data_IF_068327090051
#
_entry.id   IF_068327090051
#
_cell.length_a   1.000
_cell.length_b   1.000
_cell.length_c   1.000
_cell.angle_alpha   90.00
_cell.angle_beta   90.00
_cell.angle_gamma   90.00
#
_symmetry.space_group_name_H-M   'P 1'
#
loop_
_entity.id
_entity.type
_entity.pdbx_description
1 polymer ?
#
# COMPACT_ATOMS: atom_id res chain seq x y z
N UNK A 1 -33.15 -10.58 -19.70
CA UNK A 1 -31.98 -9.78 -18.53
C UNK A 1 -32.66 -10.30 -17.41
N UNK A 2 -31.14 -10.78 -16.86
CA UNK A 2 -30.98 -12.13 -16.04
C UNK A 2 -31.25 -11.10 -14.23
N UNK A 3 -31.73 -11.28 -13.30
CA UNK A 3 -32.13 -10.74 -12.26
C UNK A 3 -30.94 -9.65 -11.52
N UNK A 4 -29.63 -10.23 -12.02
CA UNK A 4 -28.63 -9.89 -11.15
C UNK A 4 -27.84 -8.57 -12.14
N UNK A 5 -28.58 -8.70 -13.54
CA UNK A 5 -27.84 -7.27 -14.22
C UNK A 5 -29.03 -5.95 -13.49
N UNK A 6 -30.25 -6.49 -13.35
CA UNK A 6 -30.92 -5.32 -12.27
C UNK A 6 -30.62 -4.69 -11.50
N UNK A 7 -30.03 -5.81 -10.49
CA UNK A 7 -29.31 -5.23 -8.81
C UNK A 7 -27.98 -4.19 -9.22
N UNK A 8 -27.01 -4.39 -10.26
CA UNK A 8 -26.10 -3.69 -10.97
C UNK A 8 -26.62 -2.31 -11.05
N UNK A 9 -27.56 -2.52 -12.28
CA UNK A 9 -28.50 -1.09 -12.61
C UNK A 9 -29.06 -0.30 -11.19
N UNK A 10 -29.83 -1.30 -10.38
CA UNK A 10 -30.33 -0.37 -9.35
C UNK A 10 -29.29 0.36 -8.29
N UNK A 11 -28.18 -0.22 -8.55
CA UNK A 11 -27.31 0.25 -7.76
C UNK A 11 -27.05 1.68 -8.21
N UNK A 12 -26.49 1.37 -9.79
CA UNK A 12 -26.37 2.76 -10.30
C UNK A 12 -27.18 4.19 -10.49
N UNK A 13 -28.75 4.10 -10.71
CA UNK A 13 -29.70 4.32 -10.12
C UNK A 13 -30.27 4.87 -8.71
N UNK A 14 -29.23 4.40 -7.61
CA UNK A 14 -29.31 4.74 -6.57
C UNK A 14 -28.39 6.25 -6.35
N UNK A 15 -27.23 5.99 -6.50
CA UNK A 15 -26.26 6.67 -7.46
C UNK A 15 -26.41 8.13 -7.58
N UNK A 16 -27.51 8.11 -8.91
CA UNK A 16 -28.07 9.08 -10.04
C UNK A 16 -29.28 9.61 -8.81
N UNK A 17 -29.73 9.45 -7.94
CA UNK A 17 -31.28 9.71 -7.48
C UNK A 17 -31.24 9.83 -6.07
N UNK A 18 -30.22 9.04 -5.27
CA UNK A 18 -30.48 9.27 -3.72
C UNK A 18 -29.31 11.01 -3.50
N UNK A 19 -30.10 11.18 -2.11
CA UNK A 19 -29.82 12.38 -1.61
C UNK A 19 -28.44 12.54 -1.51
N UNK A 20 -27.65 13.63 -1.97
CA UNK A 20 -26.10 13.62 -1.32
C UNK A 20 -25.60 13.18 -0.09
N UNK A 21 -26.66 13.78 0.87
CA UNK A 21 -26.09 13.27 2.21
C UNK A 21 -26.18 12.78 2.48
N UNK A 22 -26.86 11.53 1.88
CA UNK A 22 -27.06 9.95 2.75
C UNK A 22 -25.87 9.52 1.27
N UNK A 23 -26.05 9.87 0.55
CA UNK A 23 -24.56 9.16 -0.45
C UNK A 23 -23.84 9.35 0.57
N UNK A 24 -23.09 10.63 0.71
CA UNK A 24 -22.19 10.99 1.93
C UNK A 24 -22.19 10.01 2.59
N UNK A 25 -22.62 9.85 3.48
CA UNK A 25 -22.68 8.50 4.93
C UNK A 25 -22.13 7.39 4.21
N UNK A 26 -22.58 7.05 3.40
CA UNK A 26 -23.03 5.54 2.67
C UNK A 26 -21.33 5.01 2.47
N UNK A 27 -21.19 6.34 1.88
CA UNK A 27 -19.22 5.67 1.20
C UNK A 27 -18.34 6.15 2.06
N UNK A 28 -18.73 6.97 3.04
CA UNK A 28 -17.84 7.76 3.53
C UNK A 28 -17.62 7.30 4.86
N UNK A 29 -18.33 6.42 5.61
CA UNK A 29 -18.53 5.94 6.86
C UNK A 29 -17.57 4.79 6.41
N UNK A 30 -17.82 3.92 5.65
CA UNK A 30 -17.18 2.47 5.22
C UNK A 30 -15.86 2.59 5.05
N UNK A 31 -15.24 3.58 4.52
CA UNK A 31 -13.75 4.51 4.17
C UNK A 31 -13.18 4.56 4.92
N UNK A 32 -13.90 5.88 6.53
CA UNK A 32 -13.24 6.24 6.96
C UNK A 32 -12.88 4.93 8.26
N UNK A 33 -13.88 4.12 8.59
CA UNK A 33 -13.44 2.82 9.06
C UNK A 33 -12.57 2.01 8.66
N UNK A 34 -12.34 1.61 7.32
CA UNK A 34 -11.47 0.80 6.54
C UNK A 34 -9.99 1.67 6.96
N UNK A 35 -9.96 2.79 6.91
CA UNK A 35 -8.84 3.56 7.16
C UNK A 35 -8.18 3.63 8.37
N UNK A 36 -8.99 3.86 9.13
CA UNK A 36 -8.79 3.57 11.14
C UNK A 36 -8.47 2.26 11.27
N UNK A 37 -8.92 1.24 11.33
CA UNK A 37 -8.80 -0.20 11.04
C UNK A 37 -6.93 -0.33 10.28
N UNK A 38 -6.73 -0.15 9.47
CA UNK A 38 -5.16 0.43 8.80
C UNK A 38 -4.32 1.07 9.62
N UNK A 39 -4.72 2.07 10.30
CA UNK A 39 -3.81 3.32 10.94
C UNK A 39 -3.56 1.93 12.10
N UNK A 40 -4.49 1.67 12.70
CA UNK A 40 -4.19 0.97 13.95
C UNK A 40 -3.33 -0.31 13.82
N UNK A 41 -3.79 -1.09 12.76
CA UNK A 41 -2.93 -1.91 12.35
C UNK A 41 -1.14 -1.93 12.18
N UNK A 42 -1.17 -0.53 11.49
CA UNK A 42 0.51 -0.29 11.42
C UNK A 42 0.62 -0.27 12.43
N UNK A 43 0.25 0.78 13.46
CA UNK A 43 1.02 0.97 14.87
C UNK A 43 0.72 -0.58 16.12
N UNK A 44 0.24 -1.34 15.92
CA UNK A 44 0.04 -2.50 16.48
C UNK A 44 0.90 -3.52 16.10
N UNK A 45 1.53 -3.10 14.52
CA UNK A 45 2.66 -4.05 13.62
C UNK A 45 4.13 -3.69 14.34
N UNK A 46 4.10 -2.55 14.31
CA UNK A 46 5.56 -1.80 14.83
C UNK A 46 5.49 -1.96 16.42
N UNK A 47 4.67 -1.64 17.22
CA UNK A 47 4.95 -2.64 18.74
C UNK A 47 5.31 -3.83 18.48
N UNK A 48 5.02 -4.94 17.78
CA UNK A 48 5.08 -6.22 17.85
C UNK A 48 6.53 -6.38 17.40
N UNK A 49 6.76 -5.44 16.00
CA UNK A 49 8.23 -5.61 15.84
C UNK A 49 9.29 -5.19 16.72
N UNK A 50 8.64 -4.05 17.39
CA UNK A 50 9.68 -3.49 18.47
C UNK A 50 10.20 -4.56 19.76
N UNK A 51 8.75 -5.15 20.54
CA UNK A 51 9.01 -5.67 21.19
C UNK A 51 9.80 -7.13 20.78
N UNK A 52 9.13 -7.99 19.31
CA UNK A 52 10.30 -8.82 19.38
C UNK A 52 11.46 -8.90 18.72
N UNK A 53 12.00 -8.11 18.30
CA UNK A 53 13.16 -8.27 17.40
C UNK A 53 14.01 -7.01 18.40
N UNK A 54 13.68 -5.96 18.58
CA UNK A 54 14.45 -5.00 19.45
C UNK A 54 14.23 -3.46 18.72
N UNK A 55 15.40 -2.58 19.03
CA UNK A 55 15.37 -0.99 18.88
C UNK A 55 15.72 -0.94 17.30
N UNK A 56 17.07 -1.56 16.98
CA UNK A 56 17.78 -1.93 15.87
C UNK A 56 17.34 -2.32 14.24
N UNK A 57 15.88 -3.29 14.79
CA UNK A 57 14.93 -3.38 13.51
C UNK A 57 14.21 -2.49 13.25
N UNK A 58 13.64 -1.41 14.44
CA UNK A 58 12.52 -0.39 14.42
C UNK A 58 13.51 0.64 13.50
N UNK A 59 14.94 1.31 13.69
CA UNK A 59 15.59 2.01 13.11
C UNK A 59 15.79 1.23 11.63
N UNK A 60 16.06 0.09 11.70
CA UNK A 60 16.17 -0.37 10.09
C UNK A 60 14.56 -0.08 9.03
N UNK A 61 13.54 -0.38 9.83
CA UNK A 61 12.16 -0.21 9.12
C UNK A 61 12.48 1.45 8.71
N UNK A 62 11.98 2.20 9.40
CA UNK A 62 12.32 3.37 9.46
C UNK A 62 13.09 4.18 7.90
N UNK A 63 14.23 2.85 7.96
CA UNK A 63 14.92 3.34 6.30
C UNK A 63 14.58 2.64 5.36
N UNK A 64 13.22 2.11 5.60
CA UNK A 64 12.50 1.31 4.53
C UNK A 64 11.47 1.76 3.97
N UNK A 65 11.06 3.19 4.78
CA UNK A 65 9.72 4.17 4.39
C UNK A 65 9.68 4.99 3.13
N UNK A 66 11.11 5.51 2.59
CA UNK A 66 10.95 5.50 1.72
C UNK A 66 10.81 5.30 0.28
N UNK A 67 11.56 3.52 0.04
CA UNK A 67 11.24 2.47 -0.86
C UNK A 67 10.01 1.90 -0.81
N UNK A 68 9.08 2.08 0.54
CA UNK A 68 7.84 1.57 0.33
C UNK A 68 7.03 2.91 -0.18
N UNK A 69 7.25 4.02 0.56
CA UNK A 69 6.43 5.10 -0.11
C UNK A 69 6.96 5.40 -1.71
N UNK A 70 7.93 4.80 -2.43
CA UNK A 70 7.91 4.99 -4.04
C UNK A 70 7.07 4.08 -4.58
N UNK A 71 7.25 3.11 -4.36
CA UNK A 71 6.58 1.68 -4.44
C UNK A 71 5.29 2.31 -4.33
N UNK A 72 4.60 2.40 -3.17
CA UNK A 72 3.33 3.39 -3.17
C UNK A 72 2.65 4.16 -3.98
N UNK A 73 3.71 5.05 -4.61
CA UNK A 73 3.52 6.56 -5.50
C UNK A 73 3.38 5.81 -7.07
N UNK A 74 4.08 4.54 -7.35
CA UNK A 74 3.66 4.33 -8.71
C UNK A 74 2.56 3.25 -8.64
N UNK A 75 1.97 2.72 -7.62
CA UNK A 75 0.71 1.86 -7.29
C UNK A 75 -0.47 2.88 -7.48
N UNK A 76 -0.15 4.43 -7.08
CA UNK A 76 -0.97 5.37 -6.76
C UNK A 76 -1.35 6.01 -8.09
N UNK A 77 -0.03 6.46 -8.89
CA UNK A 77 -0.07 7.03 -10.25
C UNK A 77 -1.48 5.72 -11.21
N UNK A 78 -1.27 4.31 -10.68
CA UNK A 78 -2.11 3.45 -11.61
C UNK A 78 -3.82 3.52 -10.93
N UNK A 79 -3.96 3.74 -9.19
CA UNK A 79 -4.53 3.13 -8.69
C UNK A 79 -5.53 4.33 -8.67
N UNK A 80 -5.32 5.53 -8.44
CA UNK A 80 -6.35 6.02 -8.75
C UNK A 80 -6.45 7.09 -10.19
N UNK A 81 -5.55 7.31 -10.69
CA UNK A 81 -5.73 7.52 -12.01
C UNK A 81 -7.29 6.49 -12.61
N UNK A 82 -6.69 4.97 -12.61
CA UNK A 82 -8.00 4.17 -12.90
C UNK A 82 -9.15 4.08 -12.21
N UNK A 83 -9.11 4.76 -11.05
CA UNK A 83 -10.45 4.66 -10.25
C UNK A 83 -11.20 5.99 -10.65
N UNK A 84 -10.24 6.96 -10.98
CA UNK A 84 -11.25 9.13 -11.47
C UNK A 84 -11.67 8.17 -12.89
N UNK A 85 -10.69 7.68 -13.51
CA UNK A 85 -11.33 7.42 -15.02
C UNK A 85 -12.57 6.63 -14.97
N UNK A 86 -12.50 5.62 -14.34
CA UNK A 86 -13.51 4.38 -14.05
C UNK A 86 -15.11 4.98 -13.60
N UNK A 87 -14.88 6.10 -12.87
CA UNK A 87 -15.81 6.81 -12.10
C UNK A 87 -16.64 7.65 -13.33
N UNK A 88 -15.83 8.59 -13.81
CA UNK A 88 -16.29 9.62 -15.08
C UNK A 88 -16.82 8.16 -15.96
N UNK A 89 -16.24 7.14 -16.67
CA UNK A 89 -16.94 6.32 -17.63
C UNK A 89 -17.88 5.75 -16.84
N UNK A 90 -18.58 5.28 -16.02
CA UNK A 90 -19.38 4.66 -15.07
C UNK A 90 -20.70 6.19 -15.16
N UNK A 91 -20.33 7.38 -14.77
CA UNK A 91 -21.88 8.52 -14.81
C UNK A 91 -21.47 8.38 -16.38
N UNK A 92 -20.82 8.70 -17.81
CA UNK A 92 -21.30 8.44 -18.43
C UNK A 92 -21.93 7.07 -19.24
N UNK A 93 -22.35 6.53 -18.42
CA UNK A 93 -22.98 4.71 -18.73
C UNK A 93 -21.82 4.45 -19.69
N UNK A 94 -21.04 4.71 -19.93
CA UNK A 94 -19.52 3.89 -20.69
C UNK A 94 -19.10 2.83 -20.02
N UNK A 95 -19.80 1.60 -20.11
CA UNK A 95 -19.38 0.50 -18.83
C UNK A 95 -18.53 -0.41 -19.76
N UNK A 96 -18.53 -0.64 -21.35
CA UNK A 96 -17.37 -1.53 -21.73
C UNK A 96 -15.55 -0.64 -21.72
N UNK A 97 -15.83 1.49 -21.53
CA UNK A 97 -14.63 2.08 -21.61
C UNK A 97 -14.22 1.76 -20.28
N UNK A 98 -15.06 1.65 -19.14
CA UNK A 98 -14.88 1.74 -17.82
C UNK A 98 -14.29 -0.11 -17.30
N UNK A 99 -14.50 -1.13 -18.20
CA UNK A 99 -13.94 -2.52 -18.55
C UNK A 99 -12.37 -2.50 -18.69
N UNK A 100 -12.59 -1.73 -20.07
CA UNK A 100 -11.47 -1.66 -20.77
C UNK A 100 -9.61 -0.95 -19.63
N UNK A 101 -10.52 0.20 -19.19
CA UNK A 101 -9.55 0.68 -17.55
C UNK A 101 -9.43 -0.05 -16.58
N UNK A 102 -10.38 -1.01 -16.40
CA UNK A 102 -10.14 -1.65 -15.18
C UNK A 102 -8.99 -3.13 -15.98
N UNK A 103 -8.86 -3.23 -16.74
CA UNK A 103 -8.09 -4.37 -17.84
C UNK A 103 -6.35 -3.64 -17.57
N UNK A 104 -6.63 -2.20 -18.16
CA UNK A 104 -5.36 -2.01 -18.55
C UNK A 104 -4.73 -1.32 -17.20
N UNK A 105 -5.48 -1.26 -15.98
CA UNK A 105 -4.75 -0.57 -14.48
C UNK A 105 -4.07 -1.81 -14.26
N UNK A 106 -4.58 -3.20 -14.60
CA UNK A 106 -3.97 -4.45 -13.99
C UNK A 106 -2.79 -4.75 -14.43
N UNK A 107 -2.79 -3.97 -15.60
CA UNK A 107 -1.19 -4.74 -16.83
C UNK A 107 -0.55 -3.63 -16.40
N UNK A 108 -1.39 -2.38 -15.95
CA UNK A 108 0.05 -1.66 -15.65
C UNK A 108 0.72 -1.52 -14.06
N UNK A 109 -0.05 -2.18 -13.30
CA UNK A 109 0.32 -2.72 -12.10
C UNK A 109 0.94 -3.44 -11.98
N UNK A 110 0.65 -4.74 -12.79
CA UNK A 110 1.73 -5.94 -12.97
C UNK A 110 3.44 -5.26 -14.06
N UNK A 111 3.88 -4.34 -14.81
CA UNK A 111 4.63 -4.16 -15.19
C UNK A 111 5.37 -3.03 -14.13
N UNK A 112 4.66 -2.27 -13.28
CA UNK A 112 5.00 -1.06 -12.55
C UNK A 112 5.63 -2.05 -11.44
N UNK A 113 5.02 -3.32 -11.02
CA UNK A 113 6.07 -4.08 -9.99
C UNK A 113 7.10 -4.83 -10.30
N UNK A 114 7.20 -5.46 -11.68
CA UNK A 114 8.11 -5.71 -12.66
C UNK A 114 9.12 -4.71 -12.56
N UNK A 115 9.38 -3.48 -12.49
CA UNK A 115 10.31 -2.61 -12.85
C UNK A 115 10.88 -2.09 -11.38
N UNK A 116 10.02 -2.20 -10.37
CA UNK A 116 10.02 -1.50 -9.03
C UNK A 116 10.95 -2.63 -8.55
N UNK A 117 10.34 -4.21 -8.66
CA UNK A 117 10.97 -5.16 -7.72
C UNK A 117 12.55 -5.69 -8.49
N UNK A 118 12.55 -5.97 -9.70
CA UNK A 118 13.79 -5.60 -10.49
C UNK A 118 14.65 -5.02 -10.00
N UNK A 119 14.50 -3.08 -9.43
CA UNK A 119 15.02 -2.36 -9.43
C UNK A 119 15.73 -2.68 -7.91
N UNK A 120 14.45 -2.63 -6.93
CA UNK A 120 15.12 -2.85 -5.41
C UNK A 120 15.93 -4.40 -5.32
N UNK A 121 15.32 -5.30 -6.33
CA UNK A 121 15.88 -6.50 -5.67
C UNK A 121 17.60 -6.35 -6.41
N UNK A 122 18.02 -5.63 -7.63
CA UNK A 122 19.28 -5.60 -8.03
C UNK A 122 20.10 -4.32 -7.34
N UNK A 123 19.55 -3.59 -6.83
CA UNK A 123 19.76 -2.08 -6.18
C UNK A 123 19.91 -2.23 -4.89
N UNK A 124 19.51 -2.89 -4.15
CA UNK A 124 18.90 -2.55 -2.63
C UNK A 124 20.08 -1.94 -1.86
N UNK A 125 21.08 -2.42 -2.02
CA UNK A 125 22.49 -2.01 -0.70
C UNK A 125 22.49 -0.59 -1.01
N UNK A 126 23.18 -0.29 -2.24
CA UNK A 126 22.86 1.28 -2.84
C UNK A 126 22.26 2.06 -2.36
N UNK A 127 20.92 1.64 -2.69
CA UNK A 127 19.41 2.37 -2.62
C UNK A 127 19.27 2.50 -0.89
N UNK A 128 19.53 1.74 -0.23
CA UNK A 128 19.05 1.63 1.23
C UNK A 128 20.31 2.34 2.10
N UNK A 129 21.62 2.59 1.72
CA UNK A 129 22.69 3.54 1.64
C UNK A 129 22.35 5.03 1.42
N UNK A 130 21.65 5.32 0.66
CA UNK A 130 21.50 6.59 0.09
C UNK A 130 20.17 7.12 1.21
N UNK A 131 19.34 6.40 1.15
CA UNK A 131 18.60 6.29 1.90
C UNK A 131 18.65 6.30 3.96
N UNK A 132 20.14 6.35 4.40
CA UNK A 132 20.73 6.71 5.06
C UNK A 132 20.99 5.53 6.01
N UNK A 133 21.34 4.41 5.94
CA UNK A 133 21.02 3.19 6.46
C UNK A 133 22.92 2.61 6.53
N UNK A 134 23.02 2.59 8.13
CA UNK A 134 23.92 2.73 8.39
C UNK A 134 24.73 0.56 8.45
N UNK A 135 26.00 0.65 8.92
CA UNK A 135 26.14 -0.92 8.52
C UNK A 135 25.32 -1.60 10.07
N UNK A 136 24.84 -1.09 10.46
CA UNK A 136 24.48 -1.60 12.16
C UNK A 136 23.00 -2.06 11.37
N UNK A 137 22.30 -0.93 10.62
CA UNK A 137 20.97 -1.28 10.17
C UNK A 137 20.43 -1.94 8.78
N UNK A 138 21.41 -1.88 8.09
CA UNK A 138 21.46 -2.34 6.75
C UNK A 138 20.87 -3.84 6.91
N UNK A 139 21.47 -4.40 7.20
CA UNK A 139 20.99 -6.01 7.53
C UNK A 139 19.34 -6.19 7.79
N UNK A 140 19.08 -5.18 8.85
CA UNK A 140 17.64 -5.09 8.92
C UNK A 140 16.53 -4.87 7.70
N UNK A 141 17.36 -3.92 7.04
CA UNK A 141 16.35 -3.05 6.20
C UNK A 141 16.42 -3.65 5.12
N UNK A 142 17.60 -4.23 4.36
CA UNK A 142 17.89 -5.12 3.43
C UNK A 142 16.31 -6.40 3.50
N UNK A 143 16.86 -6.77 4.78
CA UNK A 143 16.07 -8.02 5.00
C UNK A 143 14.36 -8.04 5.33
N UNK A 144 14.73 -7.13 5.56
CA UNK A 144 12.95 -6.84 5.98
C UNK A 144 12.71 -6.00 3.91
N UNK A 145 13.13 -5.74 3.11
CA UNK A 145 12.93 -5.40 1.95
C UNK A 145 12.72 -6.45 0.91
N UNK A 146 13.57 -7.41 0.68
CA UNK A 146 13.71 -8.31 0.20
C UNK A 146 12.47 -9.46 0.45
N UNK A 147 12.42 -9.35 1.00
CA UNK A 147 11.25 -10.67 2.27
C UNK A 147 9.78 -9.52 1.63
N UNK A 148 9.52 -8.35 1.65
CA UNK A 148 8.63 -7.33 1.58
C UNK A 148 8.43 -7.07 0.18
N UNK A 149 8.44 -7.31 -0.95
CA UNK A 149 8.97 -6.90 -2.62
C UNK A 149 8.13 -7.42 -3.14
N UNK A 150 8.00 -9.14 -3.00
CA UNK A 150 6.86 -10.20 -3.38
C UNK A 150 5.30 -8.95 -3.01
N UNK A 151 4.73 -8.91 -1.84
CA UNK A 151 3.60 -8.25 -1.66
C UNK A 151 3.84 -7.09 -1.67
N UNK A 152 4.41 -6.35 -2.02
CA UNK A 152 4.13 -4.81 -2.33
C UNK A 152 3.41 -5.12 -4.03
N UNK A 153 3.64 -6.16 -4.78
CA UNK A 153 3.12 -6.18 -5.67
C UNK A 153 1.35 -6.46 -5.17
N UNK A 154 1.46 -7.55 -4.29
CA UNK A 154 0.11 -7.83 -4.10
C UNK A 154 -0.89 -6.62 -3.09
N UNK A 155 -0.21 -6.03 -2.35
CA UNK A 155 -0.31 -4.75 -1.67
C UNK A 155 -0.96 -3.79 -2.80
N UNK A 156 -0.16 -3.52 -3.90
CA UNK A 156 -0.73 -2.23 -5.21
C UNK A 156 -2.02 -2.80 -5.59
N UNK A 157 -1.96 -3.76 -5.81
CA UNK A 157 -3.24 -4.64 -6.55
C UNK A 157 -4.18 -4.37 -5.77
N UNK A 158 -4.05 -5.00 -4.38
CA UNK A 158 -4.92 -4.78 -3.54
C UNK A 158 -5.47 -3.32 -3.19
N UNK A 159 -5.06 -2.43 -3.06
CA UNK A 159 -5.21 -0.89 -2.94
C UNK A 159 -5.87 -0.49 -4.16
N UNK A 160 -5.47 -0.21 -5.41
CA UNK A 160 -5.72 0.16 -6.50
C UNK A 160 -7.18 -0.21 -7.09
N UNK A 161 -7.34 -1.68 -6.74
CA UNK A 161 -8.99 -2.46 -7.09
C UNK A 161 -9.85 -2.16 -5.94
N UNK A 162 -9.26 -2.23 -4.75
CA UNK A 162 -9.79 -1.45 -3.73
C UNK A 162 -10.49 0.02 -3.62
N UNK A 163 -9.70 0.73 -4.55
CA UNK A 163 -10.19 1.72 -4.98
C UNK A 163 -11.65 1.47 -5.79
N UNK A 164 -11.03 1.45 -6.90
CA UNK A 164 -12.12 0.92 -8.12
C UNK A 164 -13.42 0.28 -7.73
N UNK A 165 -13.19 -0.69 -6.96
CA UNK A 165 -14.70 -1.66 -5.72
C UNK A 165 -15.31 -0.71 -5.63
N UNK A 166 -14.70 0.66 -4.01
CA UNK A 166 -15.22 1.57 -4.31
C UNK A 166 -16.36 2.50 -5.02
N UNK A 167 -15.84 2.90 -6.35
CA UNK A 167 -15.97 4.08 -7.12
C UNK A 167 -16.82 3.36 -8.00
N UNK A 168 -16.64 2.15 -7.98
CA UNK A 168 -18.23 0.96 -8.62
C UNK A 168 -18.93 0.76 -8.16
N UNK A 169 -19.21 1.58 -6.78
CA UNK A 169 -20.58 1.48 -5.99
C UNK A 169 -21.03 -0.22 -4.99
N UNK A 170 -19.12 0.04 -4.59
CA UNK A 170 -19.49 -1.20 -3.47
C UNK A 170 -18.64 -0.95 -2.41
N UNK A 171 -18.62 0.21 -1.78
CA UNK A 171 -17.70 0.94 -0.56
C UNK A 171 -18.01 -0.51 0.53
N UNK A 172 -18.59 -1.01 1.06
CA UNK A 172 -19.03 -1.60 2.12
C UNK A 172 -17.55 -2.88 2.20
N UNK A 173 -18.39 -3.86 0.70
CA UNK A 173 -17.37 -4.19 0.62
C UNK A 173 -15.64 -4.06 0.01
N UNK A 174 -15.73 -3.04 -0.14
CA UNK A 174 -14.38 -2.55 -0.17
C UNK A 174 -13.59 -2.49 1.19
N UNK A 175 -14.45 -1.75 2.05
CA UNK A 175 -14.30 -1.65 4.24
C UNK A 175 -14.00 -3.07 4.11
N UNK A 176 -14.68 -4.46 3.49
CA UNK A 176 -14.57 -6.02 3.74
C UNK A 176 -12.79 -6.43 3.97
N UNK A 177 -12.43 -6.02 2.91
CA UNK A 177 -10.80 -6.14 2.48
C UNK A 177 -10.29 -5.70 3.01
N UNK A 178 -10.14 -4.80 3.70
CA UNK A 178 -9.65 -3.76 4.68
C UNK A 178 -9.26 -4.39 5.57
N UNK A 179 -10.57 -4.81 6.48
CA UNK A 179 -10.78 -5.50 7.38
C UNK A 179 -10.17 -6.40 7.64
N UNK A 180 -10.16 -7.36 6.33
CA UNK A 180 -9.61 -9.13 6.31
C UNK A 180 -8.29 -8.87 6.06
N UNK A 181 -7.66 -7.94 5.37
CA UNK A 181 -6.32 -7.73 5.37
C UNK A 181 -5.60 -7.49 6.77
N UNK A 182 -6.00 -6.57 7.63
CA UNK A 182 -5.81 -5.98 8.94
C UNK A 182 -5.91 -7.16 9.94
N UNK A 183 -7.40 -7.76 9.64
CA UNK A 183 -6.99 -8.93 10.51
C UNK A 183 -6.42 -9.99 10.57
N UNK A 184 -6.27 -10.56 9.04
CA UNK A 184 -4.71 -11.38 8.88
C UNK A 184 -3.89 -11.23 9.65
N UNK A 185 -3.28 -10.02 9.32
CA UNK A 185 -2.16 -9.46 9.55
C UNK A 185 -1.80 -9.49 11.02
N UNK A 186 -2.87 -9.26 11.90
CA UNK A 186 -2.95 -8.93 13.45
C UNK A 186 -2.73 -10.59 14.19
N UNK A 187 -3.05 -11.20 13.44
CA UNK A 187 -3.14 -12.79 13.99
C UNK A 187 -1.93 -13.68 13.39
N UNK A 188 -1.39 -12.92 11.95
CA UNK A 188 -0.01 -13.66 11.62
C UNK A 188 1.36 -12.97 11.94
N UNK A 189 1.30 -11.87 12.40
CA UNK A 189 2.72 -11.27 12.60
C UNK A 189 2.97 -11.79 14.30
N UNK A 190 2.25 -11.74 14.85
CA UNK A 190 2.67 -12.43 16.87
C UNK A 190 3.49 -14.01 16.13
N UNK A 191 2.85 -14.70 15.36
CA UNK A 191 2.75 -16.07 15.30
C UNK A 191 4.34 -16.14 14.46
N UNK A 192 4.08 -15.19 13.07
CA UNK A 192 5.73 -15.32 12.93
C UNK A 192 6.91 -14.86 13.36
N UNK A 193 6.57 -13.30 13.93
CA UNK A 193 7.42 -12.75 14.80
C UNK A 193 8.24 -13.66 16.42
N UNK A 194 7.12 -13.97 17.03
CA UNK A 194 7.34 -14.62 18.71
C UNK A 194 7.25 -15.91 18.73
N UNK A 195 6.33 -17.05 17.41
CA UNK A 195 6.59 -18.09 17.88
C UNK A 195 7.34 -18.74 16.57
N UNK A 196 7.39 -18.75 15.73
CA UNK A 196 8.43 -19.00 14.82
C UNK A 196 10.00 -18.59 14.40
N UNK A 197 10.12 -17.52 15.51
CA UNK A 197 11.31 -16.84 15.95
C UNK A 197 11.82 -15.98 14.87
N UNK A 198 10.76 -16.08 13.95
CA UNK A 198 11.40 -15.00 12.40
C UNK A 198 11.88 -13.68 12.32
N UNK A 199 11.71 -12.91 13.90
CA UNK A 199 11.70 -11.73 14.11
C UNK A 199 11.06 -10.90 12.50
N UNK A 200 12.22 -10.12 12.20
CA UNK A 200 11.82 -8.68 11.46
C UNK A 200 11.40 -9.35 10.28
N UNK A 201 11.96 -10.67 9.52
CA UNK A 201 10.99 -11.29 8.38
C UNK A 201 10.40 -11.66 8.55
N UNK A 202 9.82 -12.54 9.58
CA UNK A 202 8.30 -12.82 10.26
C UNK A 202 7.22 -12.10 9.61
N UNK A 203 7.47 -9.89 10.29
CA UNK A 203 6.72 -9.14 9.75
C UNK A 203 6.56 -8.95 8.79
N UNK A 204 7.57 -9.38 7.99
CA UNK A 204 7.31 -9.08 6.06
C UNK A 204 6.46 -10.15 5.94
N UNK A 205 6.92 -11.33 6.23
CA UNK A 205 5.65 -12.27 5.61
C UNK A 205 4.49 -12.57 5.65
N UNK A 206 4.52 -12.00 7.05
CA UNK A 206 2.42 -12.21 7.38
C UNK A 206 1.87 -11.29 6.94
N UNK A 207 2.86 -9.77 6.83
CA UNK A 207 2.10 -8.93 5.90
C UNK A 207 2.05 -8.88 4.24
N UNK A 208 2.87 -9.63 3.58
CA UNK A 208 2.69 -10.05 2.21
C UNK A 208 1.64 -11.38 2.53
N UNK A 209 1.65 -12.18 3.13
CA UNK A 209 0.40 -13.35 3.21
C UNK A 209 -1.22 -12.63 3.70
N UNK A 210 -1.25 -11.64 4.68
CA UNK A 210 -2.40 -10.89 4.50
C UNK A 210 -2.60 -10.04 3.28
N UNK A 211 -1.50 -9.65 2.65
CA UNK A 211 -2.25 -8.69 1.47
C UNK A 211 -2.82 -9.43 0.36
N UNK A 212 -1.92 -10.56 0.54
CA UNK A 212 -2.02 -11.75 -0.49
C UNK A 212 -3.74 -12.15 -0.64
N UNK A 213 -3.90 -12.20 0.98
CA UNK A 213 -5.34 -12.40 1.36
C UNK A 213 -6.67 -11.39 0.76
N UNK A 214 -6.29 -10.04 1.27
CA UNK A 214 -6.83 -8.94 0.42
C UNK A 214 -6.71 -8.90 -1.14
N UNK A 215 -6.04 -9.18 -1.67
CA UNK A 215 -5.48 -9.14 -3.20
C UNK A 215 -6.66 -10.09 -3.95
N UNK A 216 -6.63 -11.37 -3.63
CA UNK A 216 -7.09 -12.50 -3.46
C UNK A 216 -8.71 -11.82 -3.56
N UNK A 217 -9.45 -11.32 -2.05
CA UNK A 217 -11.08 -11.30 -1.76
C UNK A 217 -11.32 -10.09 -2.91
N UNK A 218 -10.40 -9.22 -3.21
CA UNK A 218 -10.73 -8.06 -4.04
C UNK A 218 -10.65 -8.19 -5.60
N UNK A 219 -9.32 -9.26 -6.15
CA UNK A 219 -9.87 -10.05 -7.48
C UNK A 219 -11.16 -11.07 -7.58
N UNK A 220 -11.93 -11.55 -6.51
CA UNK A 220 -12.34 -12.42 -6.47
C UNK A 220 -13.67 -11.60 -6.64
N UNK A 221 -14.01 -10.14 -6.32
CA UNK A 221 -15.11 -9.49 -6.47
C UNK A 221 -15.17 -9.23 -8.23
N UNK A 222 -14.14 -8.67 -8.58
CA UNK A 222 -14.11 -8.61 -10.77
C UNK A 222 -14.61 -10.09 -11.38
N UNK A 223 -14.09 -10.91 -10.48
CA UNK A 223 -14.54 -12.08 -11.58
C UNK A 223 -15.53 -12.56 -11.31
N UNK A 224 -16.23 -12.21 -10.72
CA UNK A 224 -18.37 -12.27 -10.42
C UNK A 224 -19.01 -11.79 -11.42
N UNK A 225 -19.86 -12.53 -11.40
CA UNK A 225 -20.90 -12.05 -13.24
C UNK A 225 -21.86 -10.75 -12.43
N UNK A 226 -22.40 -10.87 -10.96
CA UNK A 226 -23.26 -9.70 -10.24
C UNK A 226 -23.00 -8.39 -10.11
N UNK A 227 -21.76 -8.11 -10.46
CA UNK A 227 -20.68 -6.68 -10.05
C UNK A 227 -20.89 -5.96 -11.60
N UNK A 228 -20.69 -4.77 -11.34
CA UNK A 228 -21.19 -3.22 -12.52
C UNK A 228 -19.84 -3.53 -13.16
N UNK A 229 -18.30 -3.77 -12.58
CA UNK A 229 -17.53 -4.04 -13.31
C UNK A 229 -16.80 -5.43 -13.65
N UNK A 230 -16.30 -6.01 -14.77
CA UNK A 230 -15.99 -7.57 -14.40
C UNK A 230 -14.62 -7.32 -15.43
N UNK A 231 -13.59 -8.46 -15.01
CA UNK A 231 -13.04 -9.00 -16.29
C UNK A 231 -13.49 -9.83 -17.04
N UNK A 232 -13.39 -8.79 -18.08
CA UNK A 232 -13.41 -9.91 -19.66
C UNK A 232 -12.40 -9.94 -20.13
N UNK A 233 -12.46 -11.17 -21.68
CA UNK A 233 -11.71 -11.49 -22.51
C UNK A 233 -11.12 -9.84 -23.62
N UNK A 234 -10.26 -9.28 -23.96
CA UNK A 234 -10.20 -8.47 -24.72
C UNK A 234 -9.52 -7.17 -23.74
N UNK A 235 -9.99 -6.74 -22.55
CA UNK A 235 -9.57 -5.75 -21.52
C UNK A 235 -8.12 -5.66 -21.46
N UNK A 236 -7.47 -6.62 -21.82
CA UNK A 236 -5.70 -6.43 -21.27
C UNK A 236 -4.89 -6.01 -22.45
N UNK A 237 -5.22 -5.69 -23.43
CA UNK A 237 -4.56 -4.82 -24.57
C UNK A 237 -4.78 -3.64 -23.92
N UNK A 238 -3.35 -3.19 -24.21
CA UNK A 238 -2.88 -1.55 -23.27
C UNK A 238 -3.37 -0.45 -24.60
N UNK A 239 -4.28 0.22 -24.48
CA UNK A 239 -4.33 1.30 -25.24
C UNK A 239 -3.39 2.56 -24.60
N UNK A 240 -3.03 2.94 -25.60
CA UNK A 240 -1.88 4.59 -25.56
C UNK A 240 -3.03 5.36 -24.88
N UNK A 241 -4.16 5.65 -25.10
CA UNK A 241 -5.13 6.87 -24.70
C UNK A 241 -5.48 6.76 -23.52
N UNK A 242 -5.87 5.12 -23.39
CA UNK A 242 -6.57 4.84 -21.81
C UNK A 242 -5.24 5.25 -20.92
N UNK A 243 -3.86 4.37 -21.13
CA UNK A 243 -2.63 4.92 -20.38
C UNK A 243 -2.30 6.26 -20.17
N UNK A 244 -2.40 7.07 -21.09
CA UNK A 244 -1.99 8.40 -20.92
C UNK A 244 -3.31 9.19 -20.11
N UNK A 245 -4.61 8.80 -20.05
CA UNK A 245 -5.65 9.01 -19.09
C UNK A 245 -5.51 8.58 -17.76
N UNK A 246 -4.81 7.51 -17.60
CA UNK A 246 -4.69 7.10 -16.09
C UNK A 246 -3.66 7.76 -15.71
N UNK A 247 -2.49 7.67 -16.14
CA UNK A 247 -1.68 8.35 -16.07
C UNK A 247 -1.48 10.18 -15.45
N UNK A 248 -1.84 11.04 -16.34
CA UNK A 248 -2.40 11.62 -16.09
C UNK A 248 -3.13 12.53 -15.01
N UNK A 249 -4.69 11.69 -14.72
CA UNK A 249 -5.15 12.02 -14.04
C UNK A 249 -4.19 10.97 -12.64
N UNK A 250 -3.57 10.51 -12.82
CA UNK A 250 -2.58 9.61 -11.17
C UNK A 250 -1.60 10.49 -10.91
N UNK A 251 -0.91 11.03 -12.45
CA UNK A 251 0.35 11.54 -11.86
C UNK A 251 0.17 13.22 -10.14
N UNK A 252 -0.73 13.57 -10.23
CA UNK A 252 -1.31 14.57 -8.96
C UNK A 252 -0.89 13.52 -7.56
N UNK A 253 -1.39 13.05 -6.92
CA UNK A 253 -1.42 12.03 -6.26
C UNK A 253 -0.41 11.00 -6.14
N UNK A 254 0.47 10.63 -6.89
CA UNK A 254 1.96 10.37 -7.03
C UNK A 254 2.68 10.71 -6.40
N UNK A 255 2.66 11.89 -7.00
CA UNK A 255 3.86 13.05 -7.06
C UNK A 255 3.89 13.70 -5.55
N UNK A 256 2.22 13.71 -4.64
CA UNK A 256 2.47 13.69 -3.17
C UNK A 256 3.40 12.50 -2.64
N UNK A 257 2.91 11.76 -2.87
CA UNK A 257 3.66 10.25 -2.36
C UNK A 257 5.57 10.54 -2.60
N UNK A 258 5.54 10.57 -3.58
CA UNK A 258 7.22 11.08 -4.26
C UNK A 258 7.61 11.57 -3.21
N UNK A 259 7.15 13.21 -3.17
CA UNK A 259 7.66 14.21 -2.34
C UNK A 259 7.70 13.94 -1.12
N UNK A 260 6.75 13.32 -0.41
CA UNK A 260 6.63 12.12 1.25
C UNK A 260 7.86 11.45 1.16
N UNK A 261 8.66 10.62 0.18
CA UNK A 261 9.82 9.82 -0.11
C UNK A 261 11.04 10.76 -0.29
N UNK A 262 11.27 11.30 -0.65
CA UNK A 262 12.07 12.81 -0.54
C UNK A 262 11.99 13.32 0.86
N UNK A 263 11.36 13.82 1.69
CA UNK A 263 11.04 14.06 2.55
C UNK A 263 11.63 13.35 3.81
N UNK A 264 11.34 11.96 3.57
CA UNK A 264 11.80 11.07 4.93
C UNK A 264 13.11 10.88 4.33
N UNK A 265 13.68 10.66 3.46
CA UNK A 265 14.91 10.78 2.84
C UNK A 265 15.89 11.40 3.65
N UNK A 266 15.82 13.62 3.59
CA UNK A 266 16.03 14.08 4.21
C UNK A 266 15.97 14.26 5.63
N UNK A 267 14.93 14.18 6.50
CA UNK A 267 15.13 13.42 7.26
C UNK A 267 16.04 12.10 7.96
N UNK A 268 15.88 10.54 7.35
CA UNK A 268 16.97 9.68 7.74
C UNK A 268 17.84 10.09 7.18
N UNK A 269 18.19 10.93 6.45
CA UNK A 269 19.99 11.27 6.22
C UNK A 269 20.40 12.42 7.45
N UNK A 270 19.47 13.13 7.91
CA UNK A 270 19.37 14.32 8.99
C UNK A 270 19.86 13.79 10.47
N UNK A 271 19.17 12.70 10.76
CA UNK A 271 19.23 11.82 11.67
C UNK A 271 20.35 11.08 12.00
N UNK A 272 20.84 10.31 10.95
CA UNK A 272 22.19 9.80 10.65
C UNK A 272 23.00 10.28 10.89
N UNK A 273 23.13 11.84 10.29
CA UNK A 273 24.09 12.85 10.32
C UNK A 273 24.62 13.67 12.20
N UNK A 274 23.34 14.01 12.49
CA UNK A 274 23.16 14.88 13.36
C UNK A 274 23.22 13.91 14.61
N UNK A 275 22.37 12.77 14.94
CA UNK A 275 21.98 11.98 15.89
C UNK A 275 22.97 11.01 16.43
N UNK A 276 24.24 10.91 15.82
CA UNK A 276 25.04 10.37 15.90
C UNK A 276 26.38 11.48 16.85
N UNK A 277 25.99 12.68 16.32
CA UNK A 277 26.49 13.81 17.18
C UNK A 277 25.95 13.68 18.53
N UNK A 278 25.20 13.87 18.80
CA UNK A 278 24.87 13.88 20.20
C UNK A 278 24.46 12.50 21.28
N UNK A 279 24.70 11.56 20.20
CA UNK A 279 24.88 10.45 21.39
C UNK A 279 26.35 10.40 21.47
N UNK A 280 27.71 10.47 20.60
CA UNK A 280 28.67 11.20 21.15
C UNK A 280 28.88 11.88 22.52
N UNK A 281 28.02 12.76 22.47
CA UNK A 281 28.58 14.42 23.23
C UNK A 281 27.71 13.46 24.60
N UNK A 282 26.52 12.94 24.50
CA UNK A 282 25.92 12.36 25.93
C UNK A 282 26.95 11.06 26.29
N UNK A 283 27.42 10.34 25.17
CA UNK A 283 28.71 9.23 25.97
C UNK A 283 29.73 9.89 26.31
N UNK A 284 30.24 11.02 25.80
CA UNK A 284 31.31 12.05 26.43
C UNK A 284 31.27 12.37 27.88
N UNK A 285 29.75 13.25 27.87
CA UNK A 285 29.42 14.08 29.24
C UNK A 285 29.11 12.90 30.51
N UNK A 286 28.38 11.74 29.95
CA UNK A 286 28.37 10.74 30.97
C UNK A 286 29.98 10.34 31.46
N UNK A 287 30.60 10.29 30.26
CA UNK A 287 32.15 9.41 30.57
C UNK A 287 33.06 10.49 31.58
N UNK A 288 32.68 11.63 31.36
CA UNK A 288 33.70 12.57 31.93
C UNK A 288 32.69 12.87 33.36
N UNK A 289 31.92 12.77 33.50
CA UNK A 289 30.84 12.73 35.40
C UNK A 289 31.27 11.50 36.04
N UNK A 290 31.91 9.98 35.07
CA UNK A 290 32.01 8.91 35.91
C UNK A 290 33.44 8.44 36.01
N UNK A 291 34.26 9.62 35.80
CA UNK A 291 35.45 9.77 36.40
C UNK A 291 36.20 9.84 37.17
N UNK A 292 36.34 8.15 37.97
CA UNK A 292 36.65 8.32 39.77
C UNK A 292 37.95 9.72 40.20
N UNK A 293 37.55 10.41 40.85
CA UNK A 293 38.57 10.94 41.16
C UNK A 293 39.43 10.72 41.73
N UNK A 294 40.96 10.31 41.17
CA UNK A 294 42.08 10.61 42.16
C UNK A 294 42.76 12.20 41.84
#
# INVERSE_FOLDING_TARGET
MTDQQSAAQAKLRALENAPVGRLLWEYSLPTVVGLLVMSLYNVVDRILIGRGVGADAISGLAITFPVMNLATALGVLVGAGATTRVSILLGQKNHRGASEVLGNALVLLLINATIYISIFGIFIDPILRAFGASDATLPYARDFILWLLPGLLMTNLAFGFNNIMRASGYPRRAMETMILGALANLILAPIFIFVLDLGIKGAAIATDIAMTFSMIFVMAHFVRRDVTLRFTRGIYRLRASVVLSIVSIGAAPALVNAASCFINVIINNSLARYGRSEERRVGKECRSRWSPYH
#
